data_IF_084238191423
#
_entry.id   IF_084238191423
#
_cell.length_a   1.000
_cell.length_b   1.000
_cell.length_c   1.000
_cell.angle_alpha   90.00
_cell.angle_beta   90.00
_cell.angle_gamma   90.00
#
_symmetry.space_group_name_H-M   'P 1'
#
loop_
_entity.id
_entity.type
_entity.pdbx_description
1 polymer ?
#
# COMPACT_ATOMS: atom_id res chain seq x y z
N UNK A 1 -50.83 2.59 -6.39
CA UNK A 1 -49.68 2.09 -7.75
C UNK A 1 -48.62 1.94 -7.03
N UNK A 2 -48.07 0.57 -6.78
CA UNK A 2 -46.88 0.35 -5.36
C UNK A 2 -45.95 -0.21 -6.72
N UNK A 3 -44.73 1.04 -6.97
CA UNK A 3 -44.00 0.68 -8.14
C UNK A 3 -42.63 -0.12 -7.56
N UNK A 4 -42.39 -1.21 -7.66
CA UNK A 4 -41.83 -2.41 -7.05
C UNK A 4 -40.33 -1.79 -7.75
N UNK A 5 -39.40 -1.05 -7.01
CA UNK A 5 -37.66 -0.74 -7.19
C UNK A 5 -36.92 -2.09 -7.12
N UNK A 6 -37.15 -2.58 -8.21
CA UNK A 6 -36.12 -4.27 -7.94
C UNK A 6 -34.60 -3.77 -8.23
N UNK A 7 -34.32 -3.50 -6.96
CA UNK A 7 -32.75 -3.54 -7.00
C UNK A 7 -32.10 -4.19 -7.90
N UNK A 8 -31.29 -4.40 -8.83
CA UNK A 8 -30.62 -5.53 -9.39
C UNK A 8 -29.28 -5.26 -8.99
N UNK A 9 -29.35 -6.72 -7.80
CA UNK A 9 -27.74 -6.68 -7.34
C UNK A 9 -27.21 -7.34 -8.51
N UNK A 10 -26.33 -6.36 -8.99
CA UNK A 10 -25.41 -7.00 -9.69
C UNK A 10 -24.58 -8.47 -9.33
N UNK A 11 -24.96 -9.47 -9.29
CA UNK A 11 -24.06 -10.25 -8.83
C UNK A 11 -22.88 -10.45 -10.08
N UNK A 12 -21.57 -9.81 -9.75
CA UNK A 12 -20.23 -10.00 -10.39
C UNK A 12 -20.22 -11.52 -10.35
N UNK A 13 -20.49 -12.32 -11.43
CA UNK A 13 -20.22 -13.35 -11.57
C UNK A 13 -18.65 -13.47 -11.50
N UNK A 14 -17.82 -13.98 -10.94
CA UNK A 14 -16.84 -14.38 -10.30
C UNK A 14 -16.06 -15.35 -11.28
N UNK A 15 -15.28 -14.89 -12.20
CA UNK A 15 -14.45 -15.56 -13.28
C UNK A 15 -13.91 -16.72 -12.51
N UNK A 16 -14.36 -18.41 -12.68
CA UNK A 16 -13.59 -19.05 -11.94
C UNK A 16 -12.67 -19.54 -13.04
N UNK A 17 -11.06 -19.10 -12.71
CA UNK A 17 -9.84 -19.47 -13.57
C UNK A 17 -9.22 -21.37 -12.86
N UNK A 18 -9.42 -22.02 -13.60
CA UNK A 18 -8.65 -23.40 -13.45
C UNK A 18 -7.66 -23.50 -14.14
N UNK A 19 -6.07 -23.83 -13.39
CA UNK A 19 -5.05 -23.70 -14.61
C UNK A 19 -4.29 -25.09 -13.71
N UNK A 20 -3.71 -25.87 -14.36
CA UNK A 20 -2.48 -26.70 -14.11
C UNK A 20 -1.21 -26.12 -13.78
N UNK A 21 -0.98 -26.40 -12.69
CA UNK A 21 0.45 -26.09 -12.37
C UNK A 21 1.98 -27.65 -12.14
N UNK A 22 2.66 -27.15 -12.53
CA UNK A 22 3.95 -28.19 -12.53
C UNK A 22 4.13 -28.63 -11.16
N UNK A 23 4.14 -29.74 -10.85
CA UNK A 23 4.70 -30.15 -9.07
C UNK A 23 5.42 -29.29 -8.27
N UNK A 24 6.21 -28.61 -9.28
CA UNK A 24 7.21 -27.62 -8.30
C UNK A 24 6.92 -26.49 -8.29
N UNK A 25 6.13 -25.89 -9.15
CA UNK A 25 5.33 -24.95 -8.68
C UNK A 25 3.93 -24.81 -8.06
N UNK A 26 3.66 -25.77 -7.90
CA UNK A 26 2.54 -26.16 -6.99
C UNK A 26 2.90 -25.77 -5.28
N UNK A 27 4.31 -26.77 -5.16
CA UNK A 27 4.82 -26.84 -3.77
C UNK A 27 5.65 -25.47 -3.45
N UNK A 28 5.78 -24.50 -4.61
CA UNK A 28 6.73 -23.09 -4.58
C UNK A 28 4.98 -22.62 -3.56
N UNK A 29 4.24 -22.88 -4.53
CA UNK A 29 2.99 -21.44 -4.16
C UNK A 29 2.25 -22.02 -2.65
N UNK A 30 2.43 -23.60 -2.45
CA UNK A 30 1.88 -23.81 -0.86
C UNK A 30 2.89 -23.74 0.01
N UNK A 31 4.44 -23.67 -0.07
CA UNK A 31 5.57 -22.82 0.60
C UNK A 31 5.22 -21.15 1.05
N UNK A 32 4.50 -20.86 -0.10
CA UNK A 32 4.33 -19.33 -0.01
C UNK A 32 2.85 -18.95 0.97
N UNK A 33 1.66 -19.99 0.52
CA UNK A 33 0.94 -19.95 1.04
C UNK A 33 1.02 -20.10 2.51
N UNK A 34 1.66 -20.78 3.22
CA UNK A 34 1.76 -21.42 4.45
C UNK A 34 2.55 -19.65 4.87
N UNK A 35 3.78 -18.99 4.57
CA UNK A 35 4.28 -18.00 4.70
C UNK A 35 3.30 -17.36 5.03
N UNK A 36 2.26 -17.04 4.37
CA UNK A 36 1.36 -15.74 4.28
C UNK A 36 0.13 -16.19 5.25
N UNK A 37 -0.28 -17.38 5.48
CA UNK A 37 -1.40 -17.54 6.59
C UNK A 37 -2.29 -17.85 5.75
N UNK A 38 -2.49 -17.86 4.31
CA UNK A 38 -3.47 -18.06 3.05
C UNK A 38 -3.17 -19.51 2.62
N UNK A 39 -4.61 -19.93 2.09
CA UNK A 39 -4.78 -20.96 1.38
C UNK A 39 -3.81 -21.33 -0.16
N UNK A 40 -3.70 -22.07 -0.64
CA UNK A 40 -3.28 -22.13 -1.85
C UNK A 40 -3.48 -21.32 -3.36
N UNK A 41 -5.27 -20.98 -3.26
CA UNK A 41 -6.06 -20.46 -3.95
C UNK A 41 -6.05 -18.72 -3.93
N UNK A 42 -6.14 -18.73 -2.47
CA UNK A 42 -6.10 -17.31 -2.37
C UNK A 42 -4.83 -16.78 -2.43
N UNK A 43 -3.52 -17.29 -2.06
CA UNK A 43 -2.11 -16.96 -3.14
C UNK A 43 -2.08 -16.83 -4.41
N UNK A 44 -2.70 -17.94 -4.86
CA UNK A 44 -2.68 -17.59 -6.47
C UNK A 44 -3.40 -16.64 -7.04
N UNK A 45 -4.32 -16.51 -6.50
CA UNK A 45 -5.72 -15.30 -7.16
C UNK A 45 -4.80 -14.05 -6.73
N UNK A 46 -4.02 -13.46 -5.67
CA UNK A 46 -3.37 -12.61 -4.97
C UNK A 46 -2.27 -11.60 -5.96
N UNK A 47 -1.43 -13.19 -6.59
CA UNK A 47 -0.12 -12.85 -7.16
C UNK A 47 -0.75 -12.88 -8.53
N UNK A 48 -1.86 -13.34 -8.88
CA UNK A 48 -2.62 -12.90 -10.46
C UNK A 48 -2.63 -11.24 -10.56
N UNK A 49 -3.29 -11.00 -8.93
CA UNK A 49 -4.22 -9.68 -9.20
C UNK A 49 -2.92 -8.65 -8.93
N UNK A 50 -1.95 -8.77 -8.28
CA UNK A 50 -0.40 -7.94 -7.97
C UNK A 50 0.06 -8.23 -9.53
N UNK A 51 0.44 -9.11 -10.41
CA UNK A 51 0.92 -9.04 -11.92
C UNK A 51 0.28 -7.93 -12.66
N UNK A 52 -1.06 -8.13 -12.68
CA UNK A 52 -2.08 -7.87 -13.16
C UNK A 52 -1.76 -5.96 -13.52
N UNK A 53 -1.68 -5.60 -11.93
CA UNK A 53 -1.55 -4.64 -11.23
C UNK A 53 -0.03 -3.62 -11.66
N UNK A 54 0.59 -4.52 -11.52
CA UNK A 54 2.58 -4.23 -11.73
C UNK A 54 2.32 -4.28 -12.97
N UNK A 55 1.36 -4.59 -14.50
CA UNK A 55 1.72 -4.74 -15.61
C UNK A 55 0.95 -3.35 -16.22
N UNK A 56 -0.15 -2.67 -15.18
CA UNK A 56 -1.15 -1.46 -15.66
C UNK A 56 -0.47 -0.61 -15.06
N UNK A 57 0.30 -0.14 -14.08
CA UNK A 57 0.86 0.79 -13.41
C UNK A 57 2.29 1.12 -13.26
N UNK A 58 2.77 2.22 -13.57
CA UNK A 58 4.25 2.33 -14.41
C UNK A 58 4.41 2.18 -13.19
N UNK A 59 6.23 1.98 -12.39
CA UNK A 59 7.14 2.15 -11.14
C UNK A 59 6.32 1.00 -10.02
N UNK A 60 5.22 0.49 -9.91
CA UNK A 60 4.72 -0.32 -9.09
C UNK A 60 5.23 -1.75 -9.41
N UNK A 61 5.36 -2.23 -8.07
CA UNK A 61 5.72 -3.75 -7.37
C UNK A 61 5.62 -4.24 -6.49
N UNK A 62 5.37 -5.30 -5.91
CA UNK A 62 4.54 -5.48 -4.42
C UNK A 62 5.59 -6.24 -4.06
N UNK A 63 5.83 -5.76 -2.94
CA UNK A 63 6.66 -6.80 -1.59
C UNK A 63 6.15 -6.92 -0.46
N UNK A 64 6.74 -7.98 0.45
CA UNK A 64 6.15 -8.27 1.24
C UNK A 64 6.53 -6.77 2.60
N UNK A 65 6.02 -6.62 3.49
CA UNK A 65 6.43 -5.78 4.89
C UNK A 65 5.94 -6.39 5.54
N UNK A 66 6.34 -5.74 7.11
CA UNK A 66 5.80 -6.37 8.32
C UNK A 66 4.12 -6.88 8.48
N UNK A 67 3.43 -5.73 7.74
CA UNK A 67 1.44 -5.77 7.85
C UNK A 67 1.34 -6.75 6.53
N UNK A 68 1.82 -7.11 5.99
CA UNK A 68 1.78 -8.00 4.82
C UNK A 68 1.98 -7.49 3.71
N UNK A 69 1.62 -7.85 2.25
CA UNK A 69 1.80 -7.61 1.18
C UNK A 69 1.52 -6.06 0.99
N UNK A 70 2.48 -5.16 0.18
CA UNK A 70 2.03 -4.13 0.08
C UNK A 70 2.22 -3.30 -1.64
N UNK A 71 1.73 -2.35 -2.16
CA UNK A 71 2.41 -1.90 -3.79
C UNK A 71 3.39 -0.81 -2.69
N UNK A 72 4.83 -0.68 -3.25
CA UNK A 72 5.86 -0.31 -3.69
C UNK A 72 5.86 0.49 -4.73
N UNK A 73 6.83 1.47 -4.82
CA UNK A 73 7.39 2.44 -5.98
C UNK A 73 8.64 1.78 -6.47
N UNK A 74 9.06 1.24 -7.01
CA UNK A 74 10.11 0.79 -7.48
C UNK A 74 11.72 1.43 -7.44
N UNK A 75 12.79 0.85 -7.44
CA UNK A 75 13.82 1.71 -7.38
C UNK A 75 14.04 2.70 -5.76
N UNK A 76 13.14 2.45 -4.97
CA UNK A 76 12.58 2.83 -3.66
C UNK A 76 12.63 1.83 -2.86
N UNK A 77 12.53 2.51 -1.87
CA UNK A 77 11.69 1.71 -0.12
C UNK A 77 10.54 2.01 0.33
N UNK A 78 9.95 2.61 -0.49
CA UNK A 78 8.05 3.96 -0.22
C UNK A 78 7.47 2.84 -1.03
N UNK A 79 6.90 2.40 0.56
CA UNK A 79 5.12 2.00 -0.07
C UNK A 79 4.55 3.51 -0.87
N UNK A 80 3.47 3.21 -1.86
CA UNK A 80 2.76 4.00 -2.32
C UNK A 80 2.19 4.86 -1.23
N UNK A 81 1.40 4.41 -0.30
CA UNK A 81 0.84 5.41 0.75
C UNK A 81 1.56 6.17 1.29
N UNK A 82 2.95 5.93 1.80
CA UNK A 82 3.71 6.66 2.41
C UNK A 82 3.96 7.96 1.51
N UNK A 83 4.31 7.56 -0.07
CA UNK A 83 4.40 8.77 -0.74
C UNK A 83 3.29 9.62 -0.49
N UNK A 84 1.50 9.17 -0.79
CA UNK A 84 0.66 10.06 -0.72
C UNK A 84 0.66 10.68 0.92
N UNK A 85 0.25 9.82 2.22
CA UNK A 85 0.92 10.65 3.43
C UNK A 85 1.82 11.92 3.00
N UNK A 86 2.70 11.95 2.58
CA UNK A 86 4.22 12.86 2.69
C UNK A 86 3.14 13.75 1.63
N UNK A 87 3.06 13.37 0.17
CA UNK A 87 2.22 14.33 -0.99
C UNK A 87 0.90 15.23 0.43
N UNK A 88 -0.12 15.10 1.02
CA UNK A 88 -1.19 15.42 1.74
C UNK A 88 -0.51 16.77 2.49
N UNK A 89 0.63 16.38 3.04
CA UNK A 89 1.52 17.94 3.86
C UNK A 89 1.71 19.06 2.74
N UNK A 90 2.12 18.52 1.83
CA UNK A 90 2.10 19.87 0.13
C UNK A 90 0.64 19.65 -0.60
N UNK A 91 -0.62 19.12 0.05
CA UNK A 91 -1.71 19.85 -0.96
C UNK A 91 -1.76 19.04 -1.60
N UNK A 92 -1.28 17.99 -1.75
CA UNK A 92 -0.98 17.15 -2.76
C UNK A 92 -0.49 17.68 -4.17
N UNK A 93 0.36 18.59 -4.04
CA UNK A 93 1.48 19.10 -5.38
C UNK A 93 2.17 18.43 -5.66
N UNK A 94 2.27 17.81 -6.76
CA UNK A 94 3.06 16.65 -7.20
C UNK A 94 5.11 17.13 -7.35
N UNK A 95 4.98 18.02 -7.50
CA UNK A 95 6.53 18.87 -8.12
C UNK A 95 7.17 19.32 -6.27
N UNK A 96 6.05 19.81 -5.57
CA UNK A 96 7.23 19.61 -4.15
C UNK A 96 6.97 18.63 -3.82
N UNK A 97 6.34 17.70 -4.01
CA UNK A 97 6.64 15.90 -3.11
C UNK A 97 7.85 15.66 -4.43
N UNK A 98 8.00 15.60 -5.15
CA UNK A 98 8.75 14.84 -6.44
C UNK A 98 10.23 15.78 -5.63
N UNK A 99 10.00 16.97 -5.11
CA UNK A 99 11.74 17.95 -4.86
C UNK A 99 11.91 17.53 -3.50
N UNK A 100 11.02 16.77 -2.47
CA UNK A 100 11.58 16.50 -0.90
C UNK A 100 11.74 15.14 -1.49
N UNK A 101 11.29 14.31 -2.03
CA UNK A 101 11.42 12.87 -2.20
C UNK A 101 13.31 12.20 -2.89
N UNK A 102 13.40 13.64 -3.87
CA UNK A 102 14.36 13.76 -4.91
C UNK A 102 14.40 12.45 -5.71
N UNK A 103 12.99 12.72 -5.66
CA UNK A 103 12.56 11.60 -7.25
C UNK A 103 12.07 12.07 -8.33
N UNK A 104 11.65 11.69 -9.46
CA UNK A 104 11.11 12.81 -10.84
C UNK A 104 9.38 12.65 -10.53
N UNK A 105 8.99 13.65 -11.12
CA UNK A 105 7.63 14.10 -11.35
C UNK A 105 6.82 12.66 -12.06
N UNK A 106 6.98 11.99 -12.43
CA UNK A 106 6.69 10.79 -13.15
C UNK A 106 6.35 9.53 -12.06
N UNK A 107 7.42 9.57 -11.41
CA UNK A 107 7.58 8.45 -10.62
C UNK A 107 6.51 9.09 -9.33
N UNK A 108 6.29 10.29 -8.92
CA UNK A 108 5.41 10.84 -8.40
C UNK A 108 3.85 10.52 -8.29
N UNK A 109 3.73 10.95 -9.61
CA UNK A 109 2.30 10.72 -10.36
C UNK A 109 2.10 9.10 -10.59
N UNK A 110 3.06 8.10 -10.58
CA UNK A 110 2.76 6.89 -10.47
C UNK A 110 2.01 6.71 -9.48
N UNK A 111 2.42 7.28 -8.26
CA UNK A 111 1.94 7.10 -6.82
C UNK A 111 0.50 7.46 -6.65
N UNK A 112 0.47 8.46 -7.49
CA UNK A 112 -0.78 9.04 -7.45
C UNK A 112 -2.00 8.26 -8.36
N UNK A 113 -1.89 8.07 -9.33
CA UNK A 113 -2.63 6.91 -10.45
C UNK A 113 -2.79 5.97 -9.61
N UNK A 114 -1.73 5.28 -8.76
CA UNK A 114 -2.30 3.69 -8.25
C UNK A 114 -3.61 4.25 -7.51
N UNK A 115 -2.79 5.32 -6.17
CA UNK A 115 -3.70 6.00 -5.70
C UNK A 115 -5.11 5.63 -5.57
N UNK A 116 -5.43 6.81 -6.35
CA UNK A 116 -6.88 7.08 -7.47
C UNK A 116 -7.66 5.42 -8.09
N UNK A 117 -6.90 4.77 -8.56
CA UNK A 117 -7.14 3.31 -8.83
C UNK A 117 -7.78 2.54 -7.42
N UNK A 118 -6.98 2.54 -6.24
CA UNK A 118 -7.25 1.69 -4.95
C UNK A 118 -7.54 2.41 -3.92
N UNK A 119 -8.03 3.71 -3.79
CA UNK A 119 -7.80 4.42 -2.51
C UNK A 119 -8.52 4.03 -1.12
N UNK A 120 -9.38 3.04 -1.04
CA UNK A 120 -9.25 2.08 -0.12
C UNK A 120 -8.34 1.30 1.09
N UNK A 121 -7.44 0.86 -0.58
CA UNK A 121 -5.98 0.39 0.50
C UNK A 121 -5.26 1.31 0.64
N UNK A 122 -4.88 2.33 0.12
CA UNK A 122 -4.48 3.72 0.13
C UNK A 122 -4.72 4.18 1.99
N UNK A 123 -6.16 4.74 2.11
CA UNK A 123 -6.47 5.08 3.30
C UNK A 123 -6.38 4.37 4.27
N UNK A 124 -6.98 2.72 3.91
CA UNK A 124 -6.71 1.90 5.44
C UNK A 124 -4.98 1.85 5.86
N UNK A 125 -4.06 1.74 4.44
CA UNK A 125 -2.95 1.86 5.09
C UNK A 125 -2.23 2.75 5.93
N UNK A 126 -2.79 4.05 5.48
CA UNK A 126 -2.58 5.43 6.57
C UNK A 126 -3.03 5.32 7.58
N UNK A 127 -4.18 4.88 7.92
CA UNK A 127 -5.49 4.92 8.86
C UNK A 127 -4.35 4.04 10.00
N UNK A 128 -3.98 2.83 9.91
CA UNK A 128 -3.07 1.64 10.47
C UNK A 128 -2.25 2.49 10.76
N UNK A 129 -1.36 3.17 10.22
CA UNK A 129 -0.06 3.57 10.77
C UNK A 129 -0.08 4.96 11.75
N UNK A 130 -1.27 5.84 11.46
CA UNK A 130 -1.11 6.77 11.95
C UNK A 130 -2.38 6.22 13.39
N UNK A 131 -2.75 4.97 13.62
CA UNK A 131 -3.44 3.94 14.86
C UNK A 131 -2.19 3.97 15.58
N UNK A 132 -0.77 3.59 14.95
CA UNK A 132 0.33 3.45 15.88
C UNK A 132 0.59 4.66 16.84
N UNK A 133 1.30 4.34 17.85
CA UNK A 133 0.83 4.98 19.17
C UNK A 133 1.74 4.56 19.78
N UNK A 134 2.54 5.52 20.61
CA UNK A 134 4.00 4.92 21.67
C UNK A 134 3.53 3.66 22.14
N UNK A 135 2.47 4.07 22.87
CA UNK A 135 1.84 3.06 24.11
C UNK A 135 1.84 1.77 23.23
N UNK A 136 1.84 1.47 21.81
CA UNK A 136 1.68 0.12 20.84
C UNK A 136 2.98 -0.35 21.05
N UNK A 137 4.37 0.84 20.01
CA UNK A 137 5.69 0.91 20.13
C UNK A 137 6.23 0.02 20.90
N UNK A 138 5.90 0.83 22.38
CA UNK A 138 6.16 0.30 23.78
C UNK A 138 6.35 -0.83 23.74
N UNK A 139 4.89 -1.76 23.28
CA UNK A 139 4.82 -3.04 23.83
C UNK A 139 5.26 -3.89 22.89
N UNK A 140 5.57 -3.27 21.57
CA UNK A 140 6.44 -4.04 20.57
C UNK A 140 8.21 -3.95 21.01
N UNK A 141 8.29 -2.65 21.28
CA UNK A 141 10.15 -2.32 21.47
C UNK A 141 10.15 -1.72 22.96
N UNK A 142 10.06 -2.86 23.64
CA UNK A 142 10.08 -2.39 25.13
C UNK A 142 11.57 -1.11 25.24
N UNK A 143 12.35 -1.21 24.97
CA UNK A 143 13.35 -0.37 25.48
C UNK A 143 13.11 0.85 24.37
N UNK A 144 12.42 1.43 23.40
CA UNK A 144 11.73 2.58 22.80
C UNK A 144 11.57 3.98 23.87
N UNK A 145 12.09 4.84 24.10
CA UNK A 145 12.19 6.25 24.66
C UNK A 145 11.15 7.09 24.15
N UNK A 146 10.13 7.93 24.78
CA UNK A 146 9.72 8.86 24.34
C UNK A 146 10.48 10.49 24.36
N UNK A 147 10.97 10.86 23.73
CA UNK A 147 12.04 11.94 23.40
C UNK A 147 10.76 13.18 23.13
N UNK A 148 10.76 14.00 24.07
CA UNK A 148 10.08 15.19 23.43
C UNK A 148 10.52 16.31 23.41
N UNK A 149 10.98 16.74 22.09
CA UNK A 149 11.54 17.82 21.59
C UNK A 149 10.94 19.11 21.97
N UNK A 150 11.38 20.23 22.84
CA UNK A 150 10.96 21.70 23.14
C UNK A 150 10.36 22.36 21.57
N UNK A 151 9.72 22.91 21.27
CA UNK A 151 9.32 23.41 20.37
C UNK A 151 9.83 24.85 19.50
N UNK A 152 10.44 25.45 20.77
CA UNK A 152 11.90 26.09 20.81
C UNK A 152 13.25 25.98 19.81
N UNK A 153 12.89 24.71 19.96
CA UNK A 153 14.11 24.37 19.21
C UNK A 153 14.39 24.67 17.31
N UNK A 154 13.21 24.90 17.34
CA UNK A 154 12.89 24.61 15.18
C UNK A 154 12.32 26.15 14.55
N UNK A 155 12.67 27.40 15.55
CA UNK A 155 12.32 28.38 15.41
C UNK A 155 13.56 28.68 14.91
N UNK A 156 14.81 28.38 15.22
CA UNK A 156 16.40 29.14 14.84
C UNK A 156 16.94 28.98 13.68
N UNK A 157 15.90 28.37 12.90
CA UNK A 157 16.40 27.49 11.46
C UNK A 157 15.94 28.44 10.37
N UNK A 158 15.64 29.77 10.19
CA UNK A 158 15.27 30.65 8.96
C UNK A 158 16.50 31.02 8.45
N UNK A 159 16.88 30.40 7.01
CA UNK A 159 18.13 30.81 6.46
C UNK A 159 17.76 32.74 6.03
N UNK A 160 18.80 33.17 6.63
CA UNK A 160 19.16 34.90 6.21
C UNK A 160 18.82 35.09 4.31
#
# INVERSE_FOLDING_TARGET
MILFLISKICVLDALQLSTRLSEETEARLQRLARRLGKTPSETGAMLIEESLRESEFAYIEFRNSPVGRQAYLKHSNLAVWQVIMLANQYQRDVEKTAIHLKKTIEWVKAAFNYAEAYPEEISLAIEDDLAINYTTIKRILPQTELLLIPQDVFEDSSPE
#
